data_IF_516745381037
#
_entry.id   IF_516745381037
#
_cell.length_a   1.000
_cell.length_b   1.000
_cell.length_c   1.000
_cell.angle_alpha   90.00
_cell.angle_beta   90.00
_cell.angle_gamma   90.00
#
_symmetry.space_group_name_H-M   'P 1'
#
loop_
_entity.id
_entity.type
_entity.pdbx_description
1 polymer ?
#
# COMPACT_ATOMS: atom_id res chain seq x y z
N UNK A 1 -19.84 5.48 13.52
CA UNK A 1 -19.50 6.88 13.07
C UNK A 1 -18.03 5.95 12.55
N UNK A 2 -17.89 6.21 11.18
CA UNK A 2 -17.07 5.47 10.65
C UNK A 2 -15.61 6.40 9.96
N UNK A 3 -14.45 6.28 10.97
CA UNK A 3 -13.57 7.15 10.64
C UNK A 3 -12.78 5.84 8.96
N UNK A 4 -13.62 6.67 8.00
CA UNK A 4 -13.00 6.33 6.89
C UNK A 4 -12.03 7.24 6.73
N UNK A 5 -10.38 6.72 7.21
CA UNK A 5 -9.78 7.71 6.03
C UNK A 5 -9.39 7.63 5.14
N UNK A 6 -10.15 8.40 3.86
CA UNK A 6 -10.12 8.34 2.46
C UNK A 6 -8.92 9.64 2.59
N UNK A 7 -7.40 9.01 2.06
CA UNK A 7 -6.66 9.71 1.75
C UNK A 7 -5.65 9.60 1.17
N UNK A 8 -5.96 8.54 0.57
CA UNK A 8 -4.55 7.83 -0.49
C UNK A 8 -3.42 7.52 0.42
N UNK A 9 -1.98 7.63 -0.28
CA UNK A 9 -1.12 7.17 0.65
C UNK A 9 -0.33 8.79 0.18
N UNK A 10 0.14 9.12 2.18
CA UNK A 10 0.76 10.53 1.87
C UNK A 10 2.46 10.18 2.33
N UNK A 11 3.43 10.73 1.84
CA UNK A 11 4.59 10.83 1.34
C UNK A 11 5.14 11.87 1.96
N UNK A 12 5.88 12.06 3.59
CA UNK A 12 6.83 13.07 3.34
C UNK A 12 8.44 13.05 3.20
N UNK A 13 8.63 13.81 2.55
CA UNK A 13 9.99 14.58 2.10
C UNK A 13 10.95 14.73 2.64
N UNK A 14 11.57 14.05 4.11
CA UNK A 14 12.42 14.80 5.21
C UNK A 14 13.30 15.88 5.18
N UNK A 15 13.71 15.80 3.63
CA UNK A 15 14.68 16.29 3.65
C UNK A 15 14.33 18.04 3.10
N UNK A 16 13.05 18.09 2.21
CA UNK A 16 12.72 19.00 1.53
C UNK A 16 11.34 19.37 2.78
N UNK A 17 11.13 19.03 3.57
CA UNK A 17 9.86 19.03 4.48
C UNK A 17 8.80 19.24 3.97
N UNK A 18 8.31 18.24 3.22
CA UNK A 18 6.97 18.85 1.68
C UNK A 18 6.67 17.19 2.00
N UNK A 19 5.21 17.72 1.76
CA UNK A 19 4.23 15.96 1.66
C UNK A 19 4.06 15.95 0.08
N UNK A 20 3.85 14.79 0.22
CA UNK A 20 3.38 14.39 -1.76
C UNK A 20 2.35 13.69 -1.13
N UNK A 21 0.92 13.60 -1.73
CA UNK A 21 0.11 12.44 -1.97
C UNK A 21 -0.22 11.69 -2.68
N UNK A 22 -0.30 10.45 -2.65
CA UNK A 22 -0.71 9.83 -3.95
C UNK A 22 -1.80 8.74 -3.67
N UNK A 23 -2.98 8.82 -4.97
CA UNK A 23 -4.21 8.44 -5.06
C UNK A 23 -4.36 7.26 -5.98
N UNK A 24 -5.81 7.14 -6.32
CA UNK A 24 -6.51 6.30 -7.50
C UNK A 24 -5.82 6.69 -8.55
N UNK A 25 -5.89 8.02 -9.30
CA UNK A 25 -5.41 9.05 -10.47
C UNK A 25 -4.16 9.05 -10.40
N UNK A 26 -2.67 8.47 -9.32
CA UNK A 26 -1.75 8.07 -9.57
C UNK A 26 -1.17 6.59 -9.38
N UNK A 27 -2.47 5.79 -9.68
CA UNK A 27 -1.77 4.59 -9.72
C UNK A 27 -2.09 3.39 -8.45
N UNK A 28 -2.35 4.12 -7.21
CA UNK A 28 -3.32 3.44 -6.15
C UNK A 28 -4.07 2.59 -6.67
N UNK A 29 -4.23 1.49 -5.90
CA UNK A 29 -5.27 0.37 -5.95
C UNK A 29 -6.42 0.69 -5.30
N UNK A 30 -6.76 1.69 -4.37
CA UNK A 30 -7.32 2.01 -3.52
C UNK A 30 -7.63 3.35 -2.67
N UNK A 31 -7.91 4.61 -2.75
CA UNK A 31 -7.32 5.65 -1.24
C UNK A 31 -8.08 5.26 -0.23
N UNK A 32 -8.59 4.12 0.00
CA UNK A 32 -8.56 3.47 1.35
C UNK A 32 -7.51 2.33 1.73
N UNK A 33 -6.43 3.11 2.11
CA UNK A 33 -5.20 2.05 2.48
C UNK A 33 -5.26 1.77 3.81
N UNK A 34 -5.26 0.59 4.09
CA UNK A 34 -5.18 -0.21 5.45
C UNK A 34 -4.33 -1.17 5.78
N UNK A 35 -3.09 -1.42 5.36
CA UNK A 35 -2.04 -1.85 5.92
C UNK A 35 -0.70 -0.90 4.89
N UNK A 36 0.52 -0.90 5.66
CA UNK A 36 1.87 -0.80 4.59
C UNK A 36 2.58 -1.13 4.96
N UNK A 37 3.50 -2.37 4.52
CA UNK A 37 4.73 -2.92 4.64
C UNK A 37 5.39 -2.80 3.79
N UNK A 38 7.00 -2.24 4.49
CA UNK A 38 7.99 -2.13 3.58
C UNK A 38 8.69 -3.29 3.46
N UNK A 39 9.20 -3.71 2.48
CA UNK A 39 10.13 -4.80 1.72
C UNK A 39 11.42 -4.59 2.19
N UNK A 40 12.31 -5.63 1.82
CA UNK A 40 13.94 -5.43 1.66
C UNK A 40 14.33 -4.88 0.96
N UNK A 41 13.78 -4.57 -0.26
CA UNK A 41 14.07 -3.81 -1.52
C UNK A 41 13.69 -2.17 -1.49
N UNK A 42 13.37 -2.35 -0.21
CA UNK A 42 12.56 -0.22 0.18
C UNK A 42 11.40 -0.20 -0.96
N UNK A 43 10.57 -0.83 -1.29
CA UNK A 43 9.35 -0.85 -1.91
C UNK A 43 8.68 -0.86 -0.97
N UNK A 44 7.11 -0.24 -0.97
CA UNK A 44 6.28 -0.39 -0.11
C UNK A 44 4.90 -1.54 -0.74
N UNK A 45 4.28 -2.01 0.35
CA UNK A 45 3.06 -2.87 -0.14
C UNK A 45 2.28 -2.48 0.75
N UNK A 46 1.23 -1.83 0.04
CA UNK A 46 0.12 -1.55 0.10
C UNK A 46 -1.14 -2.36 0.25
N UNK A 47 -1.75 -2.89 1.35
CA UNK A 47 -3.16 -3.52 1.33
C UNK A 47 -4.46 -2.36 1.73
N UNK A 48 -5.10 -2.78 0.73
CA UNK A 48 -5.94 -1.37 0.58
C UNK A 48 -7.47 -2.38 0.18
N UNK A 49 -8.51 -1.68 0.08
CA UNK A 49 -10.18 -2.27 0.20
C UNK A 49 -10.29 -2.90 -1.10
N UNK A 50 -9.46 -2.71 -1.90
CA UNK A 50 -9.52 -2.64 -3.67
C UNK A 50 -8.16 -3.37 -4.25
N UNK A 51 -7.71 -4.37 -3.51
CA UNK A 51 -6.18 -4.76 -4.18
C UNK A 51 -5.12 -5.06 -3.07
N UNK A 52 -3.93 -5.17 -3.93
CA UNK A 52 -2.56 -4.96 -3.01
C UNK A 52 -1.87 -3.78 -4.17
N UNK A 53 -1.09 -2.93 -3.80
CA UNK A 53 -0.46 -2.28 -4.51
C UNK A 53 1.45 -1.74 -3.48
N UNK A 54 1.82 -1.97 -4.72
CA UNK A 54 3.39 -1.63 -4.61
C UNK A 54 3.65 -1.08 -4.97
N UNK A 55 4.20 -0.19 -4.27
CA UNK A 55 5.01 1.70 -4.30
C UNK A 55 6.49 1.65 -4.58
N UNK A 56 7.36 1.77 -5.77
CA UNK A 56 8.63 2.09 -5.84
C UNK A 56 8.91 3.80 -5.25
N UNK A 57 9.67 4.03 -4.36
CA UNK A 57 9.35 5.34 -3.77
C UNK A 57 10.46 5.91 -4.60
N UNK A 58 11.51 5.51 -5.25
CA UNK A 58 12.47 5.87 -6.27
C UNK A 58 11.79 6.31 -7.42
N UNK A 59 10.94 5.82 -8.47
CA UNK A 59 10.23 5.83 -9.32
C UNK A 59 8.99 6.45 -9.57
N UNK A 60 8.43 6.67 -8.23
CA UNK A 60 6.88 7.00 -7.87
C UNK A 60 6.21 6.04 -8.43
N UNK A 61 6.57 5.02 -8.88
CA UNK A 61 5.69 3.72 -9.83
C UNK A 61 4.60 2.78 -9.00
N UNK A 62 3.26 2.45 -9.43
CA UNK A 62 2.61 1.72 -8.62
C UNK A 62 2.65 0.48 -9.57
N UNK A 63 2.70 -0.93 -8.87
CA UNK A 63 1.83 -1.87 -9.37
C UNK A 63 1.09 -2.58 -8.92
N UNK A 64 -0.18 -2.57 -9.30
CA UNK A 64 -1.61 -3.45 -8.80
C UNK A 64 -1.76 -4.97 -8.93
N UNK A 65 -2.15 -5.20 -8.20
CA UNK A 65 -2.46 -6.73 -8.06
C UNK A 65 -4.02 -7.20 -7.55
N UNK A 66 -4.74 -7.58 -7.72
CA UNK A 66 -6.26 -8.41 -7.77
C UNK A 66 -6.24 -9.69 -7.71
N UNK A 67 -7.72 -9.94 -7.25
CA UNK A 67 -7.81 -12.15 -7.58
C UNK A 67 -7.65 -12.24 -8.70
N UNK A 68 -7.67 -11.61 -9.62
CA UNK A 68 -6.98 -12.25 -11.06
C UNK A 68 -5.65 -13.05 -11.11
N UNK A 69 -4.69 -12.14 -9.66
CA UNK A 69 -3.08 -12.21 -9.89
C UNK A 69 -2.94 -13.52 -8.87
N UNK A 70 -4.32 -13.76 -7.94
CA UNK A 70 -3.95 -14.89 -7.45
C UNK A 70 -3.90 -14.49 -5.82
N UNK A 71 -4.90 -13.46 -5.31
CA UNK A 71 -4.75 -13.07 -4.08
C UNK A 71 -6.24 -13.54 -3.90
N UNK A 72 -5.90 -13.69 -1.98
CA UNK A 72 -7.19 -14.40 -1.57
C UNK A 72 -8.17 -13.64 -1.72
N UNK A 73 -8.37 -12.42 -1.97
CA UNK A 73 -9.29 -11.11 -2.10
C UNK A 73 -8.90 -9.89 -2.29
N UNK A 74 -10.00 -8.87 -2.75
CA UNK A 74 -9.49 -7.40 -3.04
C UNK A 74 -9.59 -6.92 -1.63
N UNK A 75 -10.50 -7.09 -0.56
CA UNK A 75 -10.18 -6.01 0.39
C UNK A 75 -9.28 -6.78 1.56
N UNK A 76 -8.04 -6.26 2.15
CA UNK A 76 -7.50 -6.46 3.16
C UNK A 76 -7.79 -5.90 4.30
N UNK A 77 -7.36 -6.06 5.54
CA UNK A 77 -7.81 -5.61 7.24
C UNK A 77 -6.88 -4.95 7.61
N UNK A 78 -6.79 -3.79 8.21
CA UNK A 78 -6.00 -2.83 9.43
C UNK A 78 -4.98 -3.82 9.93
N UNK A 79 -4.04 -3.25 9.57
CA UNK A 79 -2.73 -4.16 9.98
C UNK A 79 -1.92 -5.12 10.24
N UNK A 80 -3.01 -5.76 9.07
CA UNK A 80 -2.49 -7.46 8.71
C UNK A 80 -1.83 -7.57 7.77
N UNK A 81 -0.43 -7.18 8.25
CA UNK A 81 0.70 -7.32 7.32
C UNK A 81 1.86 -7.52 8.02
N UNK A 82 2.68 -8.30 7.44
CA UNK A 82 3.92 -8.95 8.41
C UNK A 82 4.91 -9.44 7.21
N UNK A 83 5.82 -9.46 7.69
CA UNK A 83 7.04 -9.68 6.95
C UNK A 83 8.17 -10.41 7.66
N UNK A 84 8.61 -11.34 7.12
CA UNK A 84 9.67 -12.65 8.15
C UNK A 84 11.11 -12.20 7.53
N UNK A 85 11.84 -12.71 8.24
CA UNK A 85 13.20 -12.52 8.38
C UNK A 85 13.85 -12.42 7.12
N UNK A 86 13.91 -13.70 5.82
CA UNK A 86 14.07 -14.21 4.86
C UNK A 86 13.32 -13.25 3.74
N UNK A 87 12.20 -12.27 4.07
CA UNK A 87 11.54 -11.25 3.23
C UNK A 87 10.31 -11.73 2.66
N UNK A 88 9.79 -12.71 3.24
CA UNK A 88 8.04 -13.03 2.65
C UNK A 88 7.58 -12.33 3.29
N UNK A 89 6.18 -12.08 2.62
CA UNK A 89 5.19 -10.90 3.01
C UNK A 89 3.62 -11.55 3.01
N UNK A 90 3.20 -11.34 4.29
CA UNK A 90 2.40 -11.90 4.75
C UNK A 90 0.81 -10.86 4.35
N UNK A 91 -0.22 -11.10 3.94
CA UNK A 91 -1.53 -9.92 4.38
C UNK A 91 -2.79 -10.65 4.43
N UNK A 92 -3.53 -10.40 5.53
CA UNK A 92 -4.50 -10.67 5.65
C UNK A 92 -5.70 -9.74 5.62
N UNK A 93 -6.64 -10.48 5.28
CA UNK A 93 -8.28 -9.70 4.17
C UNK A 93 -9.37 -10.30 5.44
#
# INVERSE_FOLDING_TARGET
MDWHCRGGLNYFDTRKQTFKAYSEKDGLASNIVCSIQKDHHNKLWLGTNNGLSRFDPQTEQFRNFTVSDGLQGNEFRDNSSYQTANGQLFFGG
#
